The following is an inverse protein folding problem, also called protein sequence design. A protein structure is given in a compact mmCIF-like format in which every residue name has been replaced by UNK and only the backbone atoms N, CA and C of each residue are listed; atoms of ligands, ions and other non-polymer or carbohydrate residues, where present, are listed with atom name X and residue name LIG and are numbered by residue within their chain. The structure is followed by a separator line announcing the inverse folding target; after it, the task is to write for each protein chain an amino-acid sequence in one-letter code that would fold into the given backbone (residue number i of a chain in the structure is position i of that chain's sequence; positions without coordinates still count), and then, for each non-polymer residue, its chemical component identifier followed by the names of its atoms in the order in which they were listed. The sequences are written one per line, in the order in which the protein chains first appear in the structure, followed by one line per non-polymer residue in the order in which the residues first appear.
data_IF_279435962030
#
_entry.id   IF_279435962030
#
_cell.length_a   1.000
_cell.length_b   1.000
_cell.length_c   1.000
_cell.angle_alpha   90.00
_cell.angle_beta   90.00
_cell.angle_gamma   90.00
#
_symmetry.space_group_name_H-M   'P 1'
#
loop_
_entity.id
_entity.type
_entity.pdbx_description
1 polymer ?
#
# COMPACT_ATOMS: atom_id res chain seq x y z
N UNK A 1 5.04 -10.67 9.28
CA UNK A 1 5.19 -11.39 7.99
C UNK A 1 5.48 -10.47 6.97
N UNK A 2 6.89 -10.76 6.55
CA UNK A 2 7.51 -9.77 5.09
C UNK A 2 7.21 -10.18 3.91
N UNK A 3 6.53 -9.61 2.88
CA UNK A 3 6.34 -9.79 1.74
C UNK A 3 6.93 -9.05 0.15
N UNK A 4 7.05 -9.53 -0.83
CA UNK A 4 7.70 -8.85 -1.31
C UNK A 4 6.42 -9.21 -2.73
N UNK A 5 5.83 -8.23 -3.15
CA UNK A 5 4.94 -8.21 -4.16
C UNK A 5 4.22 -7.01 -5.56
N UNK A 6 4.07 -7.34 -6.33
CA UNK A 6 3.45 -6.39 -7.62
C UNK A 6 2.19 -5.75 -7.47
N UNK A 7 1.52 -4.77 -7.76
CA UNK A 7 0.50 -4.20 -8.30
C UNK A 7 0.80 -2.35 -8.40
N UNK A 8 -0.72 -2.04 -8.30
CA UNK A 8 -1.19 -0.90 -8.17
C UNK A 8 -1.15 0.30 -7.19
N UNK A 9 -0.42 1.61 -7.02
CA UNK A 9 -1.10 2.47 -6.09
C UNK A 9 -2.11 2.95 -6.73
N UNK A 10 -3.40 2.81 -5.40
CA UNK A 10 -4.61 3.51 -5.59
C UNK A 10 -4.56 4.53 -4.26
N UNK A 11 -5.68 5.63 -4.53
CA UNK A 11 -6.42 6.66 -3.87
C UNK A 11 -7.64 6.11 -3.75
N UNK A 12 -7.97 5.57 -2.25
CA UNK A 12 -9.14 5.33 -1.68
C UNK A 12 -9.89 6.60 -1.10
N UNK A 13 -11.43 6.42 -1.51
CA UNK A 13 -12.51 7.73 -1.49
C UNK A 13 -12.56 7.59 0.01
N UNK A 14 -12.31 6.65 0.82
CA UNK A 14 -13.20 6.42 2.26
C UNK A 14 -12.16 7.64 3.24
N UNK A 15 -12.99 7.97 4.27
CA UNK A 15 -13.09 9.18 5.35
C UNK A 15 -12.30 10.31 4.45
N UNK A 16 -11.04 10.25 4.92
CA UNK A 16 -10.48 11.54 4.20
C UNK A 16 -9.50 11.33 3.08
N UNK A 17 -10.01 9.84 2.51
CA UNK A 17 -8.78 9.28 1.99
C UNK A 17 -7.81 8.87 2.65
N UNK A 18 -7.24 7.63 1.61
CA UNK A 18 -6.88 6.42 2.14
C UNK A 18 -5.76 5.77 1.00
N UNK A 19 -4.83 5.36 1.14
CA UNK A 19 -3.47 5.23 0.13
C UNK A 19 -3.87 3.24 0.11
N UNK A 20 -4.13 2.88 -0.97
CA UNK A 20 -3.61 1.37 -1.01
C UNK A 20 -3.28 0.92 -2.17
N UNK A 21 -1.84 -0.18 -1.70
CA UNK A 21 -1.55 -1.04 -2.83
C UNK A 21 -2.33 -2.28 -2.95
N UNK A 22 -2.54 -2.70 -4.28
CA UNK A 22 -3.49 -3.50 -5.10
C UNK A 22 -2.73 -4.36 -5.71
N UNK A 23 -1.98 -5.56 -5.36
CA UNK A 23 -1.37 -6.13 -5.76
C UNK A 23 -2.22 -7.07 -6.76
N UNK A 24 -1.18 -7.63 -7.93
CA UNK A 24 -1.72 -8.55 -9.30
C UNK A 24 -2.93 -9.73 -8.64
N UNK A 25 -2.35 -10.01 -7.77
CA UNK A 25 -3.30 -11.54 -7.66
C UNK A 25 -4.69 -10.73 -6.53
N UNK A 26 -4.83 -9.48 -6.68
CA UNK A 26 -6.01 -8.68 -6.14
C UNK A 26 -6.24 -8.45 -4.45
N UNK A 27 -5.21 -8.67 -4.08
CA UNK A 27 -5.34 -8.56 -2.44
C UNK A 27 -4.88 -6.83 -2.21
N UNK A 28 -5.22 -6.45 -1.35
CA UNK A 28 -5.21 -5.08 -0.90
C UNK A 28 -4.76 -4.56 0.40
N UNK A 29 -3.71 -3.71 0.10
CA UNK A 29 -3.28 -3.45 1.48
C UNK A 29 -3.38 -2.10 1.66
N UNK A 30 -3.33 -1.33 2.87
CA UNK A 30 -3.07 -0.07 3.57
C UNK A 30 -1.85 0.39 3.18
N UNK A 31 -1.30 1.37 2.61
CA UNK A 31 -0.48 2.50 2.62
C UNK A 31 -0.46 3.65 3.54
N UNK A 32 0.12 3.66 4.85
CA UNK A 32 -0.11 4.69 5.21
C UNK A 32 0.85 6.31 5.34
N UNK A 33 0.03 7.25 5.29
CA UNK A 33 0.46 8.35 4.61
C UNK A 33 2.10 8.93 5.03
N UNK A 34 2.69 8.34 5.89
CA UNK A 34 4.11 9.19 6.77
C UNK A 34 5.02 8.20 5.70
N UNK A 35 4.47 7.16 5.12
CA UNK A 35 5.49 6.67 4.05
C UNK A 35 6.12 7.19 2.65
N UNK A 36 7.08 6.97 2.38
CA UNK A 36 7.62 8.01 1.22
C UNK A 36 6.86 8.47 -0.18
N UNK A 37 6.50 9.88 0.13
CA UNK A 37 5.68 10.60 -0.63
C UNK A 37 5.67 9.86 -2.31
N UNK A 38 6.86 10.26 -2.74
CA UNK A 38 6.70 9.26 -4.08
C UNK A 38 6.35 7.86 -4.50
N UNK A 39 5.66 7.58 -3.83
CA UNK A 39 4.63 5.89 -3.80
C UNK A 39 3.66 6.70 -3.09
N UNK A 40 3.16 7.70 -3.16
CA UNK A 40 1.48 7.72 -2.84
C UNK A 40 1.15 8.78 -3.99
N UNK A 41 1.32 7.70 -5.43
CA UNK A 41 1.08 8.45 -6.72
C UNK A 41 -0.43 7.15 -7.07
N UNK A 42 -1.62 7.95 -7.34
CA UNK A 42 -2.25 6.96 -7.91
C UNK A 42 -1.88 6.43 -9.38
N UNK A 43 -2.29 5.29 -9.67
CA UNK A 43 -1.97 4.80 -10.49
C UNK A 43 -0.68 4.25 -11.11
N UNK A 44 -0.03 4.50 -9.91
CA UNK A 44 1.59 4.39 -10.06
C UNK A 44 2.15 2.71 -9.98
N UNK A 45 2.56 1.76 -10.95
CA UNK A 45 2.58 0.68 -10.71
C UNK A 45 4.06 0.50 -9.99
N UNK A 46 4.06 -0.54 -9.08
CA UNK A 46 5.42 -0.44 -7.97
C UNK A 46 5.62 -2.43 -7.95
N UNK A 47 6.96 -2.71 -7.36
CA UNK A 47 6.84 -3.82 -6.58
C UNK A 47 7.35 -3.32 -5.79
N UNK A 48 6.84 -3.85 -3.98
CA UNK A 48 6.96 -3.11 -2.96
C UNK A 48 7.09 -4.72 -2.20
N UNK A 49 8.54 -4.01 -1.83
CA UNK A 49 9.25 -5.21 -0.23
C UNK A 49 8.65 -4.61 1.21
N UNK A 50 7.70 -5.44 1.67
CA UNK A 50 7.68 -4.63 3.04
C UNK A 50 6.99 -5.58 3.99
N UNK A 51 6.62 -5.42 5.46
CA UNK A 51 6.24 -5.94 6.42
C UNK A 51 4.78 -6.00 6.78
N UNK A 52 4.03 -6.92 6.50
CA UNK A 52 2.65 -6.77 6.97
C UNK A 52 2.57 -6.78 8.25
N UNK A 53 1.41 -5.29 9.13
CA UNK A 53 1.26 -5.16 10.49
C UNK A 53 -0.15 -5.58 10.60
N UNK A 54 -0.86 -6.52 11.03
CA UNK A 54 -1.55 -6.81 11.49
C UNK A 54 -2.19 -6.40 12.60
N UNK A 55 -1.28 -5.97 13.60
CA UNK A 55 -1.24 -5.10 14.56
C UNK A 55 -1.59 -4.41 14.62
N UNK A 56 -1.82 -3.46 13.56
CA UNK A 56 -2.22 -1.26 13.16
C UNK A 56 -3.23 -2.38 13.07
N UNK A 57 -4.65 -1.20 13.53
CA UNK A 57 -6.22 -0.65 13.17
C UNK A 57 -6.03 0.42 12.56
N UNK A 58 -6.64 0.84 11.30
CA UNK A 58 -6.65 2.17 11.02
C UNK A 58 -8.35 2.56 10.95
N UNK A 59 -8.47 3.92 10.28
CA UNK A 59 -9.99 4.22 10.20
C UNK A 59 -10.52 3.91 8.86
N UNK A 60 -9.53 3.54 8.25
CA UNK A 60 -10.31 3.28 6.62
C UNK A 60 -10.64 2.18 6.45
N UNK A 61 -10.12 1.18 7.19
CA UNK A 61 -10.43 -0.56 7.30
C UNK A 61 -10.67 -0.78 5.88
N UNK A 62 -9.87 -0.46 5.17
CA UNK A 62 -9.45 -1.48 3.63
C UNK A 62 -8.59 -2.26 3.37
N UNK A 63 -7.75 -2.80 4.50
CA UNK A 63 -6.84 -4.30 4.37
C UNK A 63 -5.93 -3.81 5.09
N UNK A 64 -5.27 -4.83 5.71
CA UNK A 64 -3.94 -4.83 6.81
C UNK A 64 -2.76 -3.61 6.37
N UNK A 65 -2.23 -3.30 7.22
CA UNK A 65 -1.43 -1.91 7.09
C UNK A 65 0.18 -3.03 6.27
N UNK A 66 0.74 -2.23 5.50
CA UNK A 66 1.86 -2.75 4.71
C UNK A 66 2.91 -1.88 5.40
N UNK A 67 3.88 -2.43 6.42
CA UNK A 67 4.69 -1.36 6.12
C UNK A 67 5.86 -1.44 5.02
N UNK A 68 6.24 -0.21 4.69
CA UNK A 68 7.13 -0.41 3.22
C UNK A 68 8.54 -0.46 3.39
N UNK A 69 9.33 -1.14 3.17
CA UNK A 69 10.89 -0.89 3.50
C UNK A 69 11.49 -0.77 2.43
N UNK A 70 11.05 -1.07 1.15
CA UNK A 70 11.87 -0.76 -0.01
C UNK A 70 10.23 -0.67 -1.41
N UNK A 71 10.67 -0.05 -2.19
CA UNK A 71 9.93 -0.05 -3.67
C UNK A 71 10.66 0.03 -5.04
N UNK A 72 10.39 -0.03 -5.90
CA UNK A 72 10.87 -0.44 -7.32
C UNK A 72 9.99 0.27 -8.24
N UNK A 73 9.46 1.30 -8.75
CA UNK A 73 9.16 1.74 -10.17
C UNK A 73 9.12 0.93 -10.69
N UNK A 74 8.28 0.12 -11.46
CA UNK A 74 7.69 -0.37 -13.57
C UNK A 74 7.14 0.05 -13.99
N UNK A 75 6.25 1.19 -14.05
CA UNK A 75 6.01 2.25 -15.37
C UNK A 75 5.21 3.03 -14.64
#
# INVERSE_FOLDING_TARGET
MTITARGIIERRLVGLGAWAFVTEDGKTYQILKSTNPSLLQSGLKVEITGKLRPDLVTNAMIGTVLEVSNFVVIS
#
